data_IF_318300422804
#
_entry.id   IF_318300422804
#
_cell.length_a   1.000
_cell.length_b   1.000
_cell.length_c   1.000
_cell.angle_alpha   90.00
_cell.angle_beta   90.00
_cell.angle_gamma   90.00
#
_symmetry.space_group_name_H-M   'P 1'
#
loop_
_entity.id
_entity.type
_entity.pdbx_description
1 polymer ?
#
# COMPACT_ATOMS: atom_id res chain seq x y z
N UNK A 1 -67.32 8.45 23.37
CA UNK A 1 -66.78 7.64 22.09
C UNK A 1 -64.77 8.03 21.98
N UNK A 2 -64.62 8.88 23.18
CA UNK A 2 -62.74 9.49 23.50
C UNK A 2 -62.45 8.47 23.49
N UNK A 3 -62.53 7.29 24.31
CA UNK A 3 -62.01 6.43 25.12
C UNK A 3 -61.50 4.76 24.39
N UNK A 4 -62.37 4.97 23.52
CA UNK A 4 -62.29 3.44 22.66
C UNK A 4 -61.14 3.79 21.40
N UNK A 5 -61.19 5.06 20.81
CA UNK A 5 -60.18 5.79 20.12
C UNK A 5 -59.15 5.83 20.62
N UNK A 6 -58.76 6.46 21.96
CA UNK A 6 -57.17 6.13 22.56
C UNK A 6 -56.51 4.76 22.62
N UNK A 7 -57.53 3.83 22.89
CA UNK A 7 -57.43 2.59 22.99
C UNK A 7 -56.83 2.25 21.68
N UNK A 8 -57.80 2.33 20.64
CA UNK A 8 -57.40 1.89 19.36
C UNK A 8 -55.71 2.35 18.65
N UNK A 9 -55.38 3.65 19.26
CA UNK A 9 -54.28 4.51 18.59
C UNK A 9 -52.73 3.33 19.75
N UNK A 10 -53.14 3.05 20.65
CA UNK A 10 -52.53 2.95 21.08
C UNK A 10 -52.34 1.07 21.10
N UNK A 11 -52.79 0.66 20.51
CA UNK A 11 -52.48 -0.87 19.63
C UNK A 11 -51.72 -0.80 18.47
N UNK A 12 -51.96 0.60 17.87
CA UNK A 12 -51.38 0.47 16.37
C UNK A 12 -49.70 0.93 16.57
N UNK A 13 -49.45 1.42 17.52
CA UNK A 13 -47.73 1.97 18.18
C UNK A 13 -46.63 0.62 18.43
N UNK A 14 -47.99 -0.42 19.18
CA UNK A 14 -47.19 -1.50 19.51
C UNK A 14 -46.75 -2.71 18.16
N UNK A 15 -46.96 -2.36 17.43
CA UNK A 15 -46.94 -3.34 15.89
C UNK A 15 -46.23 -2.72 15.20
N UNK A 16 -45.80 -1.58 15.61
CA UNK A 16 -44.62 -0.79 14.26
C UNK A 16 -42.94 -0.90 15.13
N UNK A 17 -42.70 -1.74 16.10
CA UNK A 17 -41.56 -1.83 17.04
C UNK A 17 -41.02 -3.10 16.95
N UNK A 18 -41.54 -4.29 16.08
CA UNK A 18 -41.14 -5.72 15.63
C UNK A 18 -40.75 -6.28 14.38
N UNK A 19 -39.91 -5.23 13.84
CA UNK A 19 -39.15 -6.14 12.47
C UNK A 19 -37.51 -4.82 12.54
N UNK A 20 -36.69 -4.56 13.62
CA UNK A 20 -35.60 -4.45 13.26
C UNK A 20 -34.86 -5.92 12.78
N UNK A 21 -34.69 -5.97 12.09
CA UNK A 21 -34.21 -7.51 11.19
C UNK A 21 -32.85 -7.34 11.33
N UNK A 22 -32.42 -8.01 12.55
CA UNK A 22 -31.05 -8.33 12.71
C UNK A 22 -30.47 -8.60 11.49
N UNK A 23 -29.49 -7.94 11.02
CA UNK A 23 -28.85 -7.65 9.66
C UNK A 23 -27.93 -8.75 9.57
N UNK A 24 -28.74 -10.46 9.08
CA UNK A 24 -28.11 -11.65 9.20
C UNK A 24 -26.43 -11.77 8.99
N UNK A 25 -25.89 -12.91 9.17
CA UNK A 25 -24.79 -13.17 8.93
C UNK A 25 -24.15 -12.85 7.94
N UNK A 26 -24.59 -12.39 7.37
CA UNK A 26 -24.12 -11.82 6.03
C UNK A 26 -22.97 -10.59 6.25
N UNK A 27 -23.09 -10.17 7.42
CA UNK A 27 -22.07 -9.64 8.25
C UNK A 27 -20.94 -9.54 8.06
N UNK A 28 -20.51 -10.91 8.80
CA UNK A 28 -19.79 -11.59 9.05
C UNK A 28 -18.87 -12.55 7.90
N UNK A 29 -19.82 -12.40 6.56
CA UNK A 29 -19.39 -13.38 5.42
C UNK A 29 -17.63 -12.98 5.09
N UNK A 30 -17.04 -14.02 4.77
CA UNK A 30 -15.55 -13.83 4.03
C UNK A 30 -15.55 -12.49 3.40
N UNK A 31 -15.12 -11.24 2.85
CA UNK A 31 -15.23 -10.70 1.70
C UNK A 31 -14.26 -10.93 0.75
N UNK A 32 -12.98 -11.78 1.30
CA UNK A 32 -12.00 -12.27 0.62
C UNK A 32 -11.97 -13.64 -0.02
N UNK A 33 -11.04 -13.40 -1.49
CA UNK A 33 -11.22 -15.07 -1.62
C UNK A 33 -10.39 -15.95 -0.92
N UNK A 34 -11.43 -17.21 -1.08
CA UNK A 34 -10.74 -18.34 -0.19
C UNK A 34 -9.47 -18.85 -0.68
N UNK A 35 -9.01 -18.68 -2.12
CA UNK A 35 -7.18 -18.95 -2.31
C UNK A 35 -6.75 -17.81 -3.06
N UNK A 36 -5.60 -17.86 -2.58
CA UNK A 36 -4.92 -16.87 -3.79
C UNK A 36 -3.92 -17.54 -4.67
N UNK A 37 -3.84 -17.00 -5.82
CA UNK A 37 -3.19 -17.48 -6.83
C UNK A 37 -1.73 -17.02 -6.89
N UNK A 38 -0.68 -17.63 -7.19
CA UNK A 38 0.87 -17.24 -7.12
C UNK A 38 0.94 -17.65 -8.92
N UNK A 39 1.37 -16.30 -9.54
CA UNK A 39 1.86 -16.37 -10.90
C UNK A 39 3.28 -16.03 -11.06
N UNK A 40 3.54 -16.51 -11.85
CA UNK A 40 5.12 -15.97 -12.09
C UNK A 40 5.31 -14.60 -13.36
N UNK A 41 6.19 -13.67 -12.64
CA UNK A 41 5.82 -12.74 -13.89
C UNK A 41 7.37 -12.29 -14.48
N UNK A 42 7.73 -12.01 -15.13
CA UNK A 42 9.38 -12.05 -16.35
C UNK A 42 9.73 -10.59 -15.76
N UNK A 43 10.88 -10.49 -15.73
CA UNK A 43 11.72 -9.12 -14.87
C UNK A 43 11.26 -7.36 -15.74
N UNK A 44 10.99 -7.75 -16.87
CA UNK A 44 9.73 -6.94 -17.65
C UNK A 44 8.60 -6.36 -17.11
N UNK A 45 8.14 -7.08 -16.43
CA UNK A 45 6.81 -6.89 -16.10
C UNK A 45 6.87 -6.37 -14.73
N UNK A 46 7.84 -7.12 -14.09
CA UNK A 46 8.15 -6.99 -12.83
C UNK A 46 8.66 -5.06 -12.67
N UNK A 47 9.77 -4.78 -13.14
CA UNK A 47 10.28 -3.55 -13.27
C UNK A 47 9.35 -2.48 -13.79
N UNK A 48 8.12 -2.92 -14.82
CA UNK A 48 6.92 -2.32 -14.61
C UNK A 48 6.28 -1.57 -13.91
N UNK A 49 5.77 -2.56 -13.02
CA UNK A 49 5.14 -2.73 -11.39
C UNK A 49 6.00 -2.15 -10.68
N UNK A 50 7.07 -2.08 -10.27
CA UNK A 50 7.91 -1.28 -9.64
C UNK A 50 7.52 0.23 -9.87
N UNK A 51 8.01 0.42 -11.34
CA UNK A 51 8.43 1.87 -11.94
C UNK A 51 6.64 2.62 -11.59
N UNK A 52 6.02 2.00 -12.11
CA UNK A 52 4.43 2.48 -12.65
C UNK A 52 3.33 1.97 -11.44
N UNK A 53 3.42 1.44 -10.53
CA UNK A 53 2.60 1.04 -9.55
C UNK A 53 2.09 -0.43 -9.75
N UNK A 54 1.09 -1.10 -8.86
CA UNK A 54 0.29 -2.12 -9.23
C UNK A 54 -0.70 -1.89 -9.95
N UNK A 55 -1.42 -0.53 -10.21
CA UNK A 55 -2.07 -0.51 -11.20
C UNK A 55 -2.15 -1.17 -12.39
N UNK A 56 -1.23 -1.03 -12.99
CA UNK A 56 -0.69 -1.34 -14.21
C UNK A 56 -0.48 -2.83 -15.02
N UNK A 57 -0.90 -3.72 -13.66
CA UNK A 57 -0.93 -4.92 -13.49
C UNK A 57 -2.53 -5.18 -14.34
N UNK A 58 -1.83 -6.22 -15.77
CA UNK A 58 -3.56 -6.49 -16.57
C UNK A 58 -3.64 -8.36 -16.46
N UNK A 59 -4.44 -8.71 -17.46
CA UNK A 59 -4.51 -9.71 -17.68
C UNK A 59 -3.63 -10.56 -18.00
N UNK A 60 -3.14 -9.93 -19.06
CA UNK A 60 -1.52 -10.57 -19.84
C UNK A 60 -0.32 -10.81 -18.75
N UNK A 61 -0.53 -10.22 -17.63
CA UNK A 61 1.16 -10.81 -16.61
C UNK A 61 0.65 -12.01 -15.97
N UNK A 62 -0.42 -12.69 -16.10
CA UNK A 62 -1.55 -13.82 -15.64
C UNK A 62 -1.12 -14.92 -16.48
N UNK A 63 0.12 -15.30 -17.04
CA UNK A 63 0.17 -16.11 -18.26
C UNK A 63 0.63 -17.54 -17.92
N UNK A 64 1.42 -17.81 -16.49
CA UNK A 64 2.17 -18.44 -16.09
C UNK A 64 1.29 -18.72 -14.13
N UNK A 65 0.60 -19.68 -14.03
CA UNK A 65 0.60 -19.90 -12.74
C UNK A 65 1.25 -20.56 -12.21
N UNK A 66 1.99 -20.93 -11.28
CA UNK A 66 2.84 -21.40 -10.53
C UNK A 66 1.90 -22.57 -9.22
N UNK A 67 1.20 -22.14 -8.75
CA UNK A 67 0.38 -22.48 -7.16
C UNK A 67 -0.51 -21.95 -6.60
N UNK A 68 -1.05 -22.34 -5.83
CA UNK A 68 -2.45 -21.38 -5.29
C UNK A 68 -2.68 -22.39 -3.64
N UNK A 69 -2.82 -21.25 -2.87
CA UNK A 69 -2.71 -22.04 -0.96
C UNK A 69 -4.37 -21.34 -1.12
N UNK A 70 -4.70 -21.61 0.13
CA UNK A 70 -5.60 -20.94 1.09
C UNK A 70 -4.96 -20.58 1.88
N UNK A 71 -6.25 -19.11 2.34
CA UNK A 71 -6.49 -17.96 3.15
C UNK A 71 -5.58 -18.40 4.38
N UNK A 72 -6.28 -19.52 4.81
CA UNK A 72 -6.11 -19.96 6.03
C UNK A 72 -4.58 -20.95 6.51
N UNK A 73 -4.30 -21.11 5.51
CA UNK A 73 -3.03 -22.18 5.29
C UNK A 73 -1.58 -20.81 5.34
N UNK A 74 -2.20 -19.89 4.65
CA UNK A 74 -0.74 -18.85 4.27
C UNK A 74 0.23 -19.66 3.30
N UNK A 75 1.13 -18.59 3.01
CA UNK A 75 1.67 -19.81 1.82
C UNK A 75 3.13 -20.29 2.92
N UNK A 76 3.27 -21.54 2.90
CA UNK A 76 4.80 -21.67 3.18
C UNK A 76 5.57 -22.46 2.69
N UNK A 77 5.58 -22.93 1.00
CA UNK A 77 6.37 -23.49 0.50
C UNK A 77 7.66 -22.21 -0.33
N UNK A 78 8.71 -23.10 -0.58
CA UNK A 78 9.73 -22.38 -0.94
C UNK A 78 9.86 -21.92 -2.64
N UNK A 79 9.54 -20.79 -2.86
CA UNK A 79 10.11 -20.68 -4.57
C UNK A 79 11.02 -20.31 -4.87
N UNK A 80 11.46 -21.07 -6.35
CA UNK A 80 12.87 -20.78 -7.13
C UNK A 80 13.06 -19.30 -7.41
N UNK A 81 14.47 -18.95 -7.23
CA UNK A 81 14.26 -17.41 -7.40
C UNK A 81 13.71 -16.57 -8.91
N UNK A 82 13.13 -15.64 -8.67
CA UNK A 82 12.11 -15.03 -9.50
C UNK A 82 10.92 -13.94 -9.02
N UNK A 83 10.68 -13.00 -9.85
CA UNK A 83 9.16 -12.71 -9.79
C UNK A 83 7.97 -12.94 -9.70
N UNK A 84 7.05 -12.99 -8.41
CA UNK A 84 6.02 -13.85 -8.17
C UNK A 84 4.74 -12.76 -7.88
N UNK A 85 3.45 -12.84 -8.78
CA UNK A 85 2.55 -11.75 -8.32
C UNK A 85 1.56 -12.56 -7.66
N UNK A 86 0.74 -12.72 -6.07
CA UNK A 86 0.22 -12.98 -5.53
C UNK A 86 -1.46 -12.33 -5.72
N UNK A 87 -1.79 -13.25 -5.93
CA UNK A 87 -3.10 -12.57 -6.36
C UNK A 87 -4.60 -13.17 -5.48
N UNK A 88 -5.61 -12.10 -5.40
CA UNK A 88 -6.73 -12.98 -4.26
C UNK A 88 -7.57 -11.39 -4.56
N UNK A 89 -9.23 -11.72 -4.24
CA UNK A 89 -10.13 -11.07 -4.55
C UNK A 89 -10.38 -10.58 -3.20
N UNK A 90 -11.07 -9.30 -2.88
CA UNK A 90 -11.14 -8.63 -1.65
C UNK A 90 -13.05 -8.03 -2.26
N UNK A 91 -13.79 -8.32 -2.31
CA UNK A 91 -14.86 -7.92 -2.63
C UNK A 91 -14.95 -8.27 -4.25
N UNK A 92 -15.55 -7.00 -4.69
CA UNK A 92 -15.45 -6.37 -6.18
C UNK A 92 -13.66 -5.96 -6.56
N UNK A 93 -13.13 -5.95 -5.88
CA UNK A 93 -11.49 -5.60 -6.24
C UNK A 93 -10.69 -6.79 -6.16
N UNK A 94 -10.02 -6.82 -7.38
CA UNK A 94 -9.02 -8.17 -7.41
C UNK A 94 -7.15 -7.41 -7.05
N UNK A 95 -6.92 -7.88 -5.49
CA UNK A 95 -5.95 -7.33 -5.21
C UNK A 95 -4.51 -7.95 -5.48
N UNK A 96 -3.51 -7.58 -5.69
CA UNK A 96 -2.31 -7.89 -6.47
C UNK A 96 -1.06 -7.47 -4.98
N UNK A 97 -0.08 -8.27 -4.94
CA UNK A 97 0.92 -8.12 -4.53
C UNK A 97 1.91 -8.92 -4.85
N UNK A 98 2.87 -8.13 -5.14
CA UNK A 98 4.36 -8.36 -5.83
C UNK A 98 5.62 -8.89 -5.08
N UNK A 99 6.16 -9.76 -4.99
CA UNK A 99 7.11 -10.76 -4.15
C UNK A 99 8.38 -11.14 -5.38
N UNK A 100 9.51 -10.76 -4.61
CA UNK A 100 10.54 -11.00 -5.18
C UNK A 100 11.65 -11.96 -4.44
N UNK A 101 11.54 -13.12 -5.24
CA UNK A 101 12.45 -14.17 -4.54
C UNK A 101 13.94 -14.07 -5.32
N UNK A 102 15.26 -13.50 -4.29
CA UNK A 102 16.50 -13.46 -4.96
C UNK A 102 17.15 -13.84 -3.90
N UNK A 103 18.75 -14.84 -4.32
CA UNK A 103 19.61 -14.44 -3.46
C UNK A 103 20.28 -13.73 -2.98
N UNK A 104 19.72 -12.52 -3.75
CA UNK A 104 20.62 -11.16 -3.31
C UNK A 104 19.94 -10.64 -2.83
N UNK A 105 20.39 -9.73 -1.61
CA UNK A 105 19.60 -8.79 -0.57
C UNK A 105 20.58 -7.25 -0.64
N UNK A 106 19.55 -5.78 -0.43
CA UNK A 106 19.92 -4.70 -0.54
C UNK A 106 20.14 -4.52 0.77
N UNK A 107 20.74 -3.13 1.33
CA UNK A 107 20.31 -2.74 2.53
C UNK A 107 21.31 -1.45 2.69
N UNK A 108 20.11 -0.04 2.32
CA UNK A 108 20.58 1.05 2.58
C UNK A 108 20.79 1.76 3.85
N UNK A 109 21.99 2.57 3.20
CA UNK A 109 22.74 2.99 4.87
C UNK A 109 22.39 4.19 4.78
N UNK A 110 21.60 4.74 6.00
CA UNK A 110 21.79 6.28 6.44
C UNK A 110 22.69 6.95 6.65
N UNK A 111 23.61 6.97 5.34
CA UNK A 111 24.93 7.98 5.72
C UNK A 111 24.54 9.67 4.84
N UNK A 112 24.69 10.86 5.11
CA UNK A 112 24.25 11.91 4.80
C UNK A 112 25.52 12.54 4.52
N UNK A 113 25.63 13.30 3.63
CA UNK A 113 25.06 13.68 2.73
C UNK A 113 25.04 12.36 1.07
N UNK A 114 26.26 11.47 1.90
CA UNK A 114 26.10 10.30 0.53
C UNK A 114 25.20 9.30 0.53
N UNK A 115 25.20 9.18 -1.21
CA UNK A 115 24.24 7.44 -0.28
C UNK A 115 25.29 6.02 -0.81
N UNK A 116 25.03 5.59 0.42
CA UNK A 116 25.40 4.07 0.20
C UNK A 116 24.67 2.77 0.45
N UNK A 117 24.81 1.91 -0.82
CA UNK A 117 23.90 0.40 -0.75
C UNK A 117 24.89 -0.72 0.06
N UNK A 118 24.42 -1.20 0.43
CA UNK A 118 25.37 -2.58 0.52
C UNK A 118 24.55 -4.12 0.11
N UNK A 119 24.69 -4.34 -0.85
CA UNK A 119 24.52 -5.62 -1.68
C UNK A 119 25.31 -6.46 -1.01
N UNK A 120 24.44 -7.88 -0.39
CA UNK A 120 24.90 -8.55 0.67
C UNK A 120 23.97 -9.61 0.26
N UNK A 121 24.93 -11.34 0.12
CA UNK A 121 23.91 -12.74 0.11
C UNK A 121 23.31 -12.83 0.65
N UNK A 122 22.42 -14.11 1.31
CA UNK A 122 21.70 -14.93 1.95
C UNK A 122 22.79 -14.78 3.20
N UNK A 123 24.26 -14.97 3.34
CA UNK A 123 25.22 -15.63 4.34
C UNK A 123 25.60 -14.06 5.06
N UNK A 124 25.16 -13.04 4.56
CA UNK A 124 25.21 -11.69 4.86
C UNK A 124 26.75 -11.22 4.44
N UNK A 125 27.42 -11.57 3.03
CA UNK A 125 28.56 -11.62 2.79
C UNK A 125 28.92 -10.08 1.35
N UNK A 126 29.36 -9.79 1.67
CA UNK A 126 28.89 -8.54 0.45
C UNK A 126 29.63 -8.84 -0.67
N UNK A 127 28.88 -8.14 -1.53
CA UNK A 127 29.07 -8.92 -3.20
C UNK A 127 29.56 -7.60 -4.31
N UNK A 128 30.69 -7.48 -4.35
CA UNK A 128 30.97 -6.35 -5.35
C UNK A 128 31.26 -6.46 -6.58
N UNK A 129 30.86 -7.50 -7.58
CA UNK A 129 30.67 -7.96 -8.77
C UNK A 129 29.27 -7.74 -9.32
N UNK A 130 28.20 -7.03 -8.04
CA UNK A 130 26.77 -6.71 -8.50
C UNK A 130 26.90 -5.54 -9.71
N UNK A 131 26.32 -5.49 -10.98
CA UNK A 131 25.83 -4.36 -11.74
C UNK A 131 24.77 -3.55 -11.08
N UNK A 132 24.87 -1.89 -9.91
CA UNK A 132 24.37 -1.60 -9.30
C UNK A 132 23.52 -0.40 -9.96
N UNK A 133 22.29 -0.19 -10.23
CA UNK A 133 21.64 1.22 -11.37
C UNK A 133 21.06 1.45 -10.34
N UNK A 134 20.87 3.17 -10.01
CA UNK A 134 19.88 4.00 -9.71
C UNK A 134 19.29 4.66 -10.77
N UNK A 135 17.93 4.53 -10.79
CA UNK A 135 17.59 4.51 -12.36
C UNK A 135 18.16 4.25 -13.51
N UNK A 136 18.66 5.63 -14.27
CA UNK A 136 19.79 5.10 -15.24
C UNK A 136 20.97 5.64 -14.77
N UNK A 137 21.75 5.37 -13.78
CA UNK A 137 22.73 6.03 -13.29
C UNK A 137 23.45 4.52 -12.81
N UNK A 138 24.66 4.71 -13.25
CA UNK A 138 25.56 2.93 -12.77
C UNK A 138 26.30 4.00 -11.23
N UNK A 139 25.96 3.24 -9.82
CA UNK A 139 26.45 3.17 -9.02
C UNK A 139 28.10 2.38 -8.77
N UNK A 140 29.10 3.22 -8.62
CA UNK A 140 30.72 2.39 -8.15
C UNK A 140 30.77 1.43 -7.26
N UNK A 141 31.29 0.72 -6.96
CA UNK A 141 31.41 0.10 -5.56
C UNK A 141 33.10 0.63 -5.15
N UNK A 142 32.84 0.86 -3.98
CA UNK A 142 34.05 1.60 -3.22
C UNK A 142 34.68 0.27 -2.33
N UNK A 143 35.64 -0.29 -2.49
CA UNK A 143 36.48 -1.18 -1.68
C UNK A 143 37.22 -0.81 -0.58
N UNK A 144 37.38 0.62 0.16
CA UNK A 144 37.40 0.94 1.10
C UNK A 144 36.20 0.58 2.29
N UNK A 145 35.16 1.01 1.68
CA UNK A 145 33.38 0.47 2.53
C UNK A 145 32.82 -0.63 2.12
N UNK A 146 33.28 -1.10 1.32
CA UNK A 146 32.54 -2.66 0.36
C UNK A 146 31.03 -1.80 0.21
N UNK A 147 30.90 -0.87 -0.06
CA UNK A 147 30.01 -0.94 -0.57
C UNK A 147 29.64 0.24 -1.77
N UNK A 148 28.67 0.06 -2.76
CA UNK A 148 28.37 0.96 -3.76
C UNK A 148 27.59 2.40 -3.23
N UNK A 149 28.45 3.50 -3.52
CA UNK A 149 28.50 4.64 -3.48
C UNK A 149 27.93 6.10 -4.20
N UNK A 150 27.28 7.00 -3.93
CA UNK A 150 26.75 8.24 -4.60
C UNK A 150 27.30 9.44 -3.70
N UNK A 151 27.97 10.21 -4.22
CA UNK A 151 28.58 11.70 -3.46
C UNK A 151 27.07 11.97 -2.88
N UNK A 152 25.84 12.16 -3.35
CA UNK A 152 24.60 12.59 -3.03
C UNK A 152 23.70 11.82 -3.37
N UNK A 153 22.82 11.62 -2.17
CA UNK A 153 21.96 11.29 -1.89
C UNK A 153 20.40 11.50 -2.84
N UNK A 154 19.99 10.34 -3.48
CA UNK A 154 18.75 10.98 -4.78
C UNK A 154 17.60 10.87 -3.04
N UNK A 155 16.52 11.50 -3.76
CA UNK A 155 14.97 11.87 -2.80
C UNK A 155 14.15 10.19 -2.98
N UNK A 156 14.46 9.86 -4.63
CA UNK A 156 13.61 9.06 -4.60
C UNK A 156 14.09 8.23 -6.06
N UNK A 157 13.81 6.82 -6.43
CA UNK A 157 14.59 6.27 -7.51
C UNK A 157 14.37 4.78 -7.24
N UNK A 158 14.60 4.33 -8.13
CA UNK A 158 14.17 2.37 -8.48
C UNK A 158 15.73 1.84 -8.44
N UNK A 159 16.13 1.64 -7.40
CA UNK A 159 17.65 0.64 -7.32
C UNK A 159 17.23 -0.81 -8.01
N UNK A 160 17.85 -1.40 -8.94
CA UNK A 160 18.13 -1.74 -9.98
C UNK A 160 19.58 -2.93 -9.51
N UNK A 161 19.80 -4.09 -9.53
CA UNK A 161 21.13 -4.95 -8.59
C UNK A 161 20.74 -5.82 -9.80
N UNK A 162 21.74 -6.27 -11.14
CA UNK A 162 21.91 -7.23 -11.77
C UNK A 162 23.16 -7.68 -11.34
N UNK A 163 22.93 -9.41 -11.30
CA UNK A 163 24.45 -10.39 -11.49
C UNK A 163 23.82 -11.81 -11.68
N UNK A 164 24.41 -12.47 -12.22
CA UNK A 164 24.17 -13.44 -13.41
C UNK A 164 22.71 -13.56 -13.78
N UNK A 165 22.70 -12.49 -14.72
CA UNK A 165 21.40 -12.33 -15.18
C UNK A 165 20.07 -12.11 -14.48
N UNK A 166 19.97 -12.32 -13.51
CA UNK A 166 18.71 -11.61 -12.62
C UNK A 166 18.80 -10.84 -12.30
N UNK A 167 17.84 -9.44 -12.11
CA UNK A 167 17.64 -8.07 -11.63
C UNK A 167 16.97 -7.72 -10.64
N UNK A 168 17.44 -7.91 -9.49
CA UNK A 168 16.72 -7.20 -8.08
C UNK A 168 15.94 -6.03 -8.59
N UNK A 169 14.56 -5.54 -7.72
CA UNK A 169 14.52 -4.20 -8.11
C UNK A 169 13.81 -3.84 -6.36
N UNK A 170 14.05 -2.53 -5.87
CA UNK A 170 14.04 -1.91 -4.90
C UNK A 170 13.83 -0.63 -5.10
N UNK A 171 12.86 -0.05 -3.86
CA UNK A 171 11.94 1.27 -4.92
C UNK A 171 12.87 1.98 -3.36
N UNK A 172 13.47 3.11 -4.22
CA UNK A 172 13.87 4.09 -2.96
C UNK A 172 12.94 5.28 -2.98
N UNK A 173 12.24 5.40 -1.99
CA UNK A 173 11.28 6.30 -1.71
C UNK A 173 11.27 6.39 -0.35
N UNK A 174 10.84 7.88 -0.13
CA UNK A 174 10.61 8.96 1.32
C UNK A 174 9.50 7.52 2.02
N UNK A 175 10.18 7.04 3.24
CA UNK A 175 9.42 6.31 3.81
C UNK A 175 7.89 6.97 4.13
N UNK A 176 7.16 5.96 3.65
CA UNK A 176 5.53 6.66 3.65
C UNK A 176 5.45 7.07 4.82
N UNK A 177 5.28 8.83 4.95
CA UNK A 177 4.95 9.59 6.56
C UNK A 177 3.86 9.35 6.68
N UNK A 178 3.43 8.08 7.54
CA UNK A 178 2.02 7.85 8.04
C UNK A 178 1.55 8.86 8.80
N UNK A 179 0.71 9.60 8.24
CA UNK A 179 0.13 11.07 9.45
C UNK A 179 0.43 12.04 8.92
N UNK A 180 1.85 12.70 8.07
CA UNK A 180 2.14 13.67 7.66
C UNK A 180 1.91 14.26 6.39
N UNK A 181 0.81 14.16 5.77
CA UNK A 181 0.16 15.59 5.19
C UNK A 181 -0.67 16.60 6.02
N UNK A 182 0.55 17.31 6.73
CA UNK A 182 -0.30 18.18 7.71
C UNK A 182 -0.06 19.56 6.94
N UNK A 183 -0.60 19.92 5.28
CA UNK A 183 -0.36 20.82 4.81
C UNK A 183 0.56 21.93 5.80
N UNK A 184 1.34 22.31 5.40
CA UNK A 184 2.18 23.39 5.84
C UNK A 184 1.43 24.96 5.96
N UNK A 185 0.46 25.72 5.02
CA UNK A 185 -0.73 25.96 5.09
C UNK A 185 -1.61 26.19 6.15
N UNK A 186 -1.93 24.83 6.60
CA UNK A 186 -3.00 24.46 8.05
C UNK A 186 -1.66 24.52 9.11
N UNK A 187 -0.66 24.94 9.09
CA UNK A 187 0.28 24.83 10.46
C UNK A 187 0.18 25.93 10.41
N UNK A 188 0.13 27.30 9.46
CA UNK A 188 0.24 28.84 9.45
C UNK A 188 -1.21 29.46 10.13
N UNK A 189 -2.47 28.86 9.52
CA UNK A 189 -3.35 29.38 9.96
C UNK A 189 -3.70 28.77 11.34
N UNK A 190 -3.20 27.80 11.74
CA UNK A 190 -3.23 27.75 13.45
C UNK A 190 -2.56 28.40 14.33
N UNK A 191 -1.66 29.24 13.82
CA UNK A 191 -0.69 29.67 14.49
C UNK A 191 -1.26 31.05 14.70
N UNK A 192 -1.26 32.08 16.01
CA UNK A 192 -1.78 33.32 15.94
C UNK A 192 -0.59 34.02 15.53
N UNK A 193 -1.31 35.37 14.84
CA UNK A 193 -2.78 35.66 14.91
C UNK A 193 -3.67 34.60 14.15
N UNK A 194 -3.12 34.51 13.07
CA UNK A 194 -4.24 34.30 11.87
C UNK A 194 -5.51 32.88 12.28
N UNK A 195 -4.85 31.83 13.69
CA UNK A 195 -5.95 31.44 14.73
C UNK A 195 -7.23 32.03 14.38
N UNK A 196 -7.17 33.50 14.88
CA UNK A 196 -8.51 34.25 15.52
C UNK A 196 -9.08 34.54 14.28
N UNK A 197 -8.54 35.12 13.20
CA UNK A 197 -8.95 36.15 11.73
C UNK A 197 -9.89 34.79 11.63
N UNK A 198 -9.80 33.49 11.07
CA UNK A 198 -10.24 32.54 10.23
C UNK A 198 -11.24 31.74 11.21
N UNK A 199 -11.69 31.82 12.37
CA UNK A 199 -12.68 31.33 13.37
C UNK A 199 -14.09 31.99 13.16
N UNK A 200 -14.17 33.11 13.07
CA UNK A 200 -15.69 33.39 12.55
C UNK A 200 -16.26 32.53 11.46
N UNK A 201 -15.91 32.80 10.13
CA UNK A 201 -15.74 32.19 9.07
C UNK A 201 -15.92 30.75 8.58
N UNK A 202 -15.15 29.86 9.64
CA UNK A 202 -15.03 28.67 9.01
C UNK A 202 -16.52 28.02 10.25
N UNK A 203 -17.11 28.96 11.41
CA UNK A 203 -18.37 28.52 11.59
C UNK A 203 -19.60 29.01 11.18
N UNK A 204 -19.64 29.95 9.84
CA UNK A 204 -20.59 30.28 9.23
C UNK A 204 -20.73 29.41 7.76
N UNK A 205 -19.51 28.55 7.60
CA UNK A 205 -19.48 27.86 6.58
C UNK A 205 -19.99 26.49 7.19
N UNK A 206 -19.35 25.54 7.61
CA UNK A 206 -20.38 24.35 9.05
C UNK A 206 -21.18 24.90 9.06
N UNK A 207 -21.81 25.54 9.54
CA UNK A 207 -23.91 26.27 9.59
C UNK A 207 -24.42 25.82 8.41
N UNK A 208 -23.61 26.63 6.96
CA UNK A 208 -24.32 26.38 6.05
C UNK A 208 -24.56 24.72 5.41
N UNK A 209 -23.04 24.54 5.44
CA UNK A 209 -23.10 23.07 4.51
C UNK A 209 -23.65 21.91 5.63
N UNK A 210 -23.76 22.15 7.37
CA UNK A 210 -24.84 21.64 8.08
C UNK A 210 -26.51 21.26 7.16
N UNK A 211 -26.70 22.91 6.95
CA UNK A 211 -28.58 22.60 6.90
C UNK A 211 -28.43 22.49 5.75
N UNK A 212 -27.66 22.25 4.28
CA UNK A 212 -27.45 22.07 2.89
C UNK A 212 -27.71 20.20 3.31
N UNK A 213 -27.56 19.23 4.11
CA UNK A 213 -27.05 18.09 4.58
C UNK A 213 -28.12 17.60 5.33
N UNK A 214 -29.24 18.48 5.98
CA UNK A 214 -30.37 18.24 6.08
C UNK A 214 -31.44 18.53 5.28
N UNK A 215 -31.38 18.90 4.18
CA UNK A 215 -32.63 19.37 3.20
C UNK A 215 -32.16 19.04 2.07
N UNK A 216 -31.89 17.44 2.33
CA UNK A 216 -31.64 16.70 0.81
C UNK A 216 -31.39 15.37 1.97
#
# INVERSE_FOLDING_TARGET
>A
MFKKLFFLFFTLTVISTGWAQTAGPLAKSKIRSYFTYVYQVTGKEAAAIYKRSPRVVNTAYLHTLVDSFTVDQGFNKTLPQGHYLFLYTKGPDLTYTLHTYSAVATKILPVKPAFAVLVHDSLGTNIPDADVRLNAKKILFDPLTQTYRLKQAPKEGLLTVTRHGFTFFEKLGKEEDYGQTRNRITKVIYLPPFRYMWRPAYRVYRSIRGIIRRAG
#
